data_IF_111847352913
#
_entry.id   IF_111847352913
#
_cell.length_a   1.000
_cell.length_b   1.000
_cell.length_c   1.000
_cell.angle_alpha   90.00
_cell.angle_beta   90.00
_cell.angle_gamma   90.00
#
_symmetry.space_group_name_H-M   'P 1'
#
loop_
_entity.id
_entity.type
_entity.pdbx_description
1 polymer ?
#
# COMPACT_ATOMS: atom_id res chain seq x y z
N UNK A 1 -1.57 -20.59 0.68
CA UNK A 1 -2.87 -19.53 -0.12
C UNK A 1 -4.12 -19.20 0.50
N UNK A 2 -4.94 -17.88 0.33
CA UNK A 2 -6.10 -18.19 0.58
C UNK A 2 -6.69 -18.03 -0.10
N UNK A 3 -7.90 -18.46 -0.74
CA UNK A 3 -8.95 -18.18 -1.66
C UNK A 3 -9.88 -16.73 -1.75
N UNK A 4 -10.34 -15.97 -2.60
CA UNK A 4 -11.15 -15.08 -2.58
C UNK A 4 -11.67 -14.67 -3.89
N UNK A 5 -12.81 -14.16 -3.99
CA UNK A 5 -13.24 -14.57 -5.39
C UNK A 5 -13.38 -15.05 -6.19
N UNK A 6 -12.60 -14.96 -7.28
CA UNK A 6 -12.34 -15.86 -8.45
C UNK A 6 -10.54 -16.30 -8.41
N UNK A 7 -9.78 -15.88 -7.25
CA UNK A 7 -8.16 -15.93 -7.17
C UNK A 7 -7.62 -16.60 -5.81
N UNK A 8 -6.51 -16.91 -5.96
CA UNK A 8 -5.84 -17.68 -4.60
C UNK A 8 -4.59 -16.63 -4.61
N UNK A 9 -4.54 -15.72 -3.17
CA UNK A 9 -3.20 -14.79 -2.60
C UNK A 9 -2.18 -15.64 -2.36
N UNK A 10 -1.57 -15.44 -2.48
CA UNK A 10 -0.29 -16.19 -2.24
C UNK A 10 0.11 -15.38 -0.81
N UNK A 11 -0.09 -15.72 0.18
CA UNK A 11 0.86 -15.65 1.46
C UNK A 11 2.22 -16.02 2.18
N UNK A 12 3.00 -15.45 2.97
CA UNK A 12 4.20 -15.90 3.82
C UNK A 12 3.54 -15.01 5.01
N UNK A 13 4.04 -16.25 5.82
CA UNK A 13 4.03 -15.62 7.31
C UNK A 13 4.61 -16.63 8.47
N UNK A 14 5.80 -15.54 9.02
CA UNK A 14 6.80 -15.55 10.07
C UNK A 14 6.45 -16.30 10.96
N UNK A 15 5.28 -16.95 11.74
CA UNK A 15 4.22 -17.12 12.67
C UNK A 15 4.59 -17.23 14.05
N UNK A 16 4.02 -17.51 15.31
CA UNK A 16 4.28 -17.54 16.57
C UNK A 16 4.58 -16.47 17.50
N UNK A 17 3.99 -15.26 16.89
CA UNK A 17 4.31 -14.30 17.56
C UNK A 17 3.24 -13.15 17.70
N UNK A 18 3.28 -12.55 18.30
CA UNK A 18 2.70 -11.39 18.96
C UNK A 18 2.76 -9.95 19.13
N UNK A 19 2.49 -8.91 18.56
CA UNK A 19 1.42 -8.94 17.61
C UNK A 19 1.63 -9.19 16.09
N UNK A 20 0.48 -8.97 15.08
CA UNK A 20 1.02 -9.08 14.00
C UNK A 20 0.99 -8.22 13.21
N UNK A 21 1.89 -8.07 11.95
CA UNK A 21 2.09 -6.99 11.25
C UNK A 21 1.30 -7.38 9.72
N UNK A 22 0.65 -6.72 8.85
CA UNK A 22 0.24 -7.66 7.91
C UNK A 22 1.00 -6.30 7.02
N UNK A 23 1.48 -6.64 5.56
CA UNK A 23 2.47 -5.58 4.91
C UNK A 23 1.33 -5.96 3.47
N UNK A 24 0.68 -4.53 2.87
CA UNK A 24 0.12 -4.32 1.58
C UNK A 24 1.29 -3.93 0.79
N UNK A 25 1.47 -4.05 -0.46
CA UNK A 25 2.30 -3.60 -1.58
C UNK A 25 1.85 -2.48 -2.63
N UNK A 26 2.92 -2.24 -2.85
CA UNK A 26 2.62 -0.75 -4.12
C UNK A 26 2.13 -1.54 -5.24
N UNK A 27 1.49 -0.87 -6.57
CA UNK A 27 0.67 -1.13 -7.23
C UNK A 27 1.58 -2.43 -8.40
N UNK A 28 2.82 -2.08 -8.25
CA UNK A 28 3.35 -3.17 -9.34
C UNK A 28 4.68 -4.18 -8.96
N UNK A 29 4.59 -4.12 -7.53
CA UNK A 29 5.10 -4.57 -6.54
C UNK A 29 4.98 -6.27 -5.96
N UNK A 30 5.68 -6.88 -5.23
CA UNK A 30 5.33 -8.12 -4.74
C UNK A 30 5.82 -8.09 -3.38
N UNK A 31 5.23 -9.17 -2.51
CA UNK A 31 5.68 -8.70 -0.72
C UNK A 31 7.19 -8.83 -0.57
N UNK A 32 7.59 -9.45 -1.61
CA UNK A 32 9.44 -9.37 -1.76
C UNK A 32 10.18 -7.91 -1.11
N UNK A 33 9.32 -6.79 -1.91
CA UNK A 33 9.59 -5.70 -1.29
C UNK A 33 9.68 -5.06 0.00
N UNK A 34 9.21 -6.11 0.77
CA UNK A 34 9.03 -6.22 2.57
C UNK A 34 10.13 -6.62 3.27
N UNK A 35 11.26 -7.40 2.47
CA UNK A 35 12.12 -8.24 2.85
C UNK A 35 13.08 -7.63 3.75
N UNK A 36 13.87 -6.31 3.99
CA UNK A 36 14.47 -5.73 4.22
C UNK A 36 13.56 -5.25 5.79
N UNK A 37 12.50 -4.78 5.58
CA UNK A 37 11.51 -4.40 6.82
C UNK A 37 10.93 -5.64 7.62
N UNK A 38 11.13 -6.93 6.98
CA UNK A 38 10.51 -7.86 7.74
C UNK A 38 11.69 -8.43 8.73
N UNK A 39 12.93 -8.56 7.78
CA UNK A 39 14.34 -8.93 8.48
C UNK A 39 14.28 -8.30 9.76
N UNK A 40 14.22 -6.86 9.87
CA UNK A 40 14.51 -5.82 10.96
C UNK A 40 13.35 -5.96 12.06
N UNK A 41 12.41 -6.66 11.97
CA UNK A 41 11.18 -7.25 12.65
C UNK A 41 11.21 -8.76 13.28
N UNK A 42 11.42 -9.53 12.61
CA UNK A 42 11.57 -10.87 12.85
C UNK A 42 12.87 -10.89 13.99
N UNK A 43 13.10 -11.28 14.87
CA UNK A 43 12.05 -12.86 15.08
C UNK A 43 11.10 -11.94 16.39
N UNK A 44 11.17 -11.00 16.76
CA UNK A 44 10.15 -10.29 17.98
C UNK A 44 8.71 -10.19 17.66
N UNK A 45 8.44 -9.81 16.26
CA UNK A 45 6.93 -9.92 15.39
C UNK A 45 6.60 -10.98 14.61
N UNK A 46 5.31 -11.28 14.57
CA UNK A 46 4.71 -11.89 13.57
C UNK A 46 4.73 -11.20 12.16
N UNK A 47 5.34 -11.17 11.10
CA UNK A 47 5.17 -10.53 9.73
C UNK A 47 4.26 -11.75 8.67
N UNK A 48 2.89 -10.97 8.66
CA UNK A 48 2.49 -11.44 7.07
C UNK A 48 2.47 -10.60 5.87
N UNK A 49 3.51 -11.00 4.98
CA UNK A 49 3.81 -10.12 3.33
C UNK A 49 2.64 -11.14 2.67
N UNK A 50 2.04 -10.62 1.68
CA UNK A 50 1.31 -11.53 0.61
C UNK A 50 1.42 -10.72 -0.62
N UNK A 51 0.88 -11.13 -1.79
CA UNK A 51 0.95 -10.86 -3.24
C UNK A 51 -0.24 -10.41 -3.18
N UNK A 52 -0.83 -9.22 -3.39
CA UNK A 52 -2.19 -9.02 -4.16
C UNK A 52 -2.43 -9.90 -5.28
N UNK A 53 -3.64 -9.61 -5.73
CA UNK A 53 -4.09 -10.22 -6.67
C UNK A 53 -3.31 -10.03 -8.39
N UNK A 54 -3.37 -10.92 -9.28
CA UNK A 54 -1.99 -10.92 -10.28
C UNK A 54 -0.68 -10.50 -10.04
N UNK A 55 -0.15 -10.40 -9.05
CA UNK A 55 1.20 -10.37 -9.02
C UNK A 55 2.03 -11.35 -8.00
N UNK A 56 3.08 -11.70 -8.18
CA UNK A 56 4.40 -12.30 -8.03
C UNK A 56 3.77 -13.58 -8.01
N UNK A 57 3.13 -14.98 -6.92
CA UNK A 57 2.98 -15.87 -6.51
C UNK A 57 1.24 -16.21 -6.61
N UNK A 58 0.21 -14.72 -6.51
CA UNK A 58 -0.96 -14.71 -6.65
C UNK A 58 -1.31 -15.33 -8.10
N UNK A 59 -2.64 -15.77 -7.99
CA UNK A 59 -3.21 -16.01 -9.19
C UNK A 59 -3.87 -14.82 -9.53
N UNK A 60 -4.08 -14.91 -11.09
CA UNK A 60 -4.92 -13.94 -11.60
C UNK A 60 -6.48 -13.66 -11.28
N UNK A 61 -6.82 -12.56 -11.85
CA UNK A 61 -7.96 -12.39 -11.58
C UNK A 61 -8.93 -11.50 -12.76
N UNK A 62 -10.34 -11.56 -12.74
CA UNK A 62 -10.84 -10.71 -13.60
C UNK A 62 -10.98 -9.24 -12.96
N UNK A 63 -11.12 -9.30 -11.80
CA UNK A 63 -11.38 -7.53 -10.80
C UNK A 63 -10.35 -7.14 -10.33
N UNK A 64 -9.43 -6.76 -11.27
CA UNK A 64 -8.44 -5.26 -10.13
C UNK A 64 -8.84 -4.04 -9.70
N UNK A 65 -9.93 -3.72 -9.35
CA UNK A 65 -10.41 -2.66 -8.58
C UNK A 65 -9.99 -2.75 -7.79
N UNK A 66 -10.10 -1.51 -6.52
CA UNK A 66 -9.30 -0.97 -5.57
C UNK A 66 -9.98 -1.87 -4.88
N UNK A 67 -11.41 -2.15 -4.90
CA UNK A 67 -11.98 -2.64 -3.80
C UNK A 67 -11.49 -4.49 -3.40
N UNK A 68 -11.62 -4.89 -4.88
CA UNK A 68 -11.19 -6.00 -5.12
C UNK A 68 -9.42 -6.33 -4.35
N UNK A 69 -8.42 -5.06 -4.16
CA UNK A 69 -7.37 -5.41 -3.05
C UNK A 69 -7.79 -5.46 -1.74
N UNK A 70 -9.11 -4.56 -1.59
CA UNK A 70 -9.89 -4.33 -0.07
C UNK A 70 -10.00 -6.01 0.53
N UNK A 71 -10.51 -6.66 -0.34
CA UNK A 71 -11.47 -7.80 -0.43
C UNK A 71 -9.86 -8.99 0.25
N UNK A 72 -8.48 -8.82 -0.90
CA UNK A 72 -7.64 -9.54 -0.61
C UNK A 72 -6.86 -9.09 0.98
N UNK A 73 -6.58 -7.96 1.29
CA UNK A 73 -6.64 -8.22 2.56
C UNK A 73 -7.30 -8.40 3.58
N UNK A 74 -8.44 -8.10 3.43
CA UNK A 74 -9.83 -8.74 4.53
C UNK A 74 -9.77 -10.72 4.51
N UNK A 75 -9.15 -10.99 3.18
CA UNK A 75 -9.32 -12.78 3.28
C UNK A 75 -8.26 -13.02 3.75
N UNK A 76 -6.57 -12.36 3.88
CA UNK A 76 -5.66 -12.48 4.66
C UNK A 76 -5.81 -12.05 5.98
N UNK A 77 -6.84 -11.65 6.54
CA UNK A 77 -6.64 -11.17 7.98
C UNK A 77 -7.59 -12.33 8.31
N UNK A 78 -8.71 -12.78 7.88
CA UNK A 78 -9.91 -13.62 8.15
C UNK A 78 -9.12 -15.09 8.25
N UNK A 79 -8.33 -15.24 6.73
CA UNK A 79 -8.15 -16.44 6.67
C UNK A 79 -6.82 -17.27 7.28
N UNK A 80 -6.42 -16.49 8.14
CA UNK A 80 -5.06 -16.72 9.20
C UNK A 80 -5.59 -15.90 10.73
N UNK A 81 -6.55 -15.90 10.82
CA UNK A 81 -7.96 -15.40 12.02
C UNK A 81 -6.97 -14.45 12.88
N UNK A 82 -6.22 -13.27 12.14
CA UNK A 82 -5.42 -12.45 13.12
C UNK A 82 -6.52 -11.41 14.09
N UNK A 83 -6.09 -11.47 14.99
CA UNK A 83 -6.44 -10.44 16.30
C UNK A 83 -5.98 -9.15 16.18
N UNK A 84 -7.05 -8.07 15.74
CA UNK A 84 -6.22 -6.59 16.12
C UNK A 84 -4.81 -6.26 14.97
N UNK A 85 -4.58 -6.99 14.10
CA UNK A 85 -3.11 -6.27 13.70
C UNK A 85 -3.06 -4.98 13.54
N UNK A 86 -1.68 -4.85 13.00
CA UNK A 86 -0.81 -3.28 12.60
C UNK A 86 -0.69 -3.51 11.28
N UNK A 87 -1.51 -2.75 10.95
CA UNK A 87 -1.52 -2.64 8.62
C UNK A 87 -0.38 -1.79 8.09
N UNK A 88 0.26 -2.04 7.47
CA UNK A 88 1.37 -1.57 6.57
C UNK A 88 1.12 -1.60 5.59
N UNK A 89 0.86 -0.44 4.92
CA UNK A 89 0.92 -0.03 3.67
C UNK A 89 1.43 0.87 2.57
N UNK A 90 2.17 0.33 1.44
CA UNK A 90 3.07 1.29 0.79
C UNK A 90 2.79 1.07 -0.64
N UNK A 91 2.03 3.03 -0.89
CA UNK A 91 1.71 3.66 -2.15
C UNK A 91 0.24 2.93 -2.94
N UNK A 92 -0.18 2.10 -3.60
CA UNK A 92 -1.20 1.60 -3.66
C UNK A 92 -2.05 0.90 -1.78
N UNK A 93 -0.52 -0.18 -1.60
CA UNK A 93 -1.42 -0.40 -0.31
C UNK A 93 -1.62 0.41 1.17
N UNK A 94 -1.15 1.53 0.89
CA UNK A 94 -1.60 2.32 1.82
C UNK A 94 -3.28 3.00 1.64
N UNK A 95 -3.56 3.21 0.51
CA UNK A 95 -5.15 3.35 0.18
C UNK A 95 -5.85 2.25 0.74
N UNK A 96 -5.30 0.98 0.43
CA UNK A 96 -5.69 -0.77 0.43
C UNK A 96 -6.06 -0.44 1.75
N UNK A 97 -5.03 -0.39 2.80
CA UNK A 97 -5.51 -0.27 4.31
C UNK A 97 -6.20 0.71 4.84
N UNK A 98 -5.73 1.93 4.22
CA UNK A 98 -6.90 3.23 4.62
C UNK A 98 -8.59 3.05 4.44
N UNK A 99 -8.55 2.19 3.49
CA UNK A 99 -9.92 2.15 2.81
C UNK A 99 -11.02 1.18 3.51
N UNK A 100 -10.11 -0.21 3.80
CA UNK A 100 -10.50 -1.17 4.90
C UNK A 100 -10.64 -0.82 5.96
N UNK A 101 -10.02 -0.35 6.23
CA UNK A 101 -10.06 -0.35 8.07
C UNK A 101 -10.67 0.86 8.40
N UNK A 102 -11.05 1.94 7.70
CA UNK A 102 -12.26 2.84 7.63
C UNK A 102 -13.59 2.00 7.62
N UNK A 103 -14.21 0.81 7.12
CA UNK A 103 -14.52 -0.02 6.66
C UNK A 103 -15.22 -0.81 7.71
N UNK A 104 -13.84 -0.93 8.46
CA UNK A 104 -13.80 -2.67 9.75
C UNK A 104 -13.17 -1.91 10.95
N UNK A 105 -13.83 -0.77 11.47
CA UNK A 105 -13.35 -0.03 12.87
C UNK A 105 -13.21 -0.96 13.82
N UNK A 106 -12.10 -1.08 14.65
CA UNK A 106 -12.01 -2.33 16.11
C UNK A 106 -11.28 -3.50 15.10
N UNK A 107 -11.09 -3.62 13.74
CA UNK A 107 -10.98 -5.08 13.34
C UNK A 107 -9.16 -4.60 13.26
N UNK A 108 -8.59 -3.69 13.94
CA UNK A 108 -6.93 -3.58 13.90
C UNK A 108 -6.45 -2.85 15.07
N UNK A 109 -5.08 -2.54 14.98
CA UNK A 109 -4.73 -1.70 16.27
C UNK A 109 -3.98 -0.13 15.72
N UNK A 110 -3.99 0.21 14.09
CA UNK A 110 -3.46 0.69 13.81
C UNK A 110 -2.78 0.98 12.56
N UNK A 111 -2.50 1.83 11.86
CA UNK A 111 -1.79 2.03 10.55
C UNK A 111 -0.73 2.42 10.10
N UNK A 112 0.41 2.42 9.57
CA UNK A 112 1.37 2.51 9.22
C UNK A 112 1.44 2.71 7.18
N UNK A 113 1.11 4.12 7.33
CA UNK A 113 1.67 4.27 5.74
C UNK A 113 2.70 4.82 5.17
N UNK A 114 3.17 4.17 3.97
CA UNK A 114 4.68 4.24 3.39
C UNK A 114 4.78 5.18 2.30
N UNK A 115 4.92 5.87 2.35
CA UNK A 115 4.78 7.05 1.21
C UNK A 115 3.78 6.44 0.45
N UNK A 116 2.17 6.75 0.61
CA UNK A 116 1.16 6.64 0.16
C UNK A 116 -0.13 7.43 1.10
N UNK A 117 -1.75 7.09 1.25
CA UNK A 117 -2.88 7.31 1.63
C UNK A 117 -2.78 8.77 0.98
N UNK A 118 -2.06 9.92 0.54
CA UNK A 118 -2.29 10.81 -0.18
C UNK A 118 -3.45 11.40 -0.41
N UNK A 119 -4.38 12.16 0.16
CA UNK A 119 -5.86 12.80 -0.40
C UNK A 119 -5.56 14.01 -1.59
N UNK A 120 -5.02 13.37 -2.84
CA UNK A 120 -4.52 14.46 -3.35
C UNK A 120 -5.36 14.03 -4.93
N UNK A 121 -5.85 15.05 -5.40
CA UNK A 121 -6.52 15.48 -6.70
C UNK A 121 -5.48 15.25 -7.50
N UNK A 122 -5.16 13.79 -8.28
CA UNK A 122 -4.31 13.64 -9.38
C UNK A 122 -4.89 14.01 -11.30
N UNK A 123 -4.69 14.58 -11.54
CA UNK A 123 -4.92 14.65 -12.93
C UNK A 123 -6.61 15.04 -13.91
N UNK A 124 -6.30 15.32 -15.04
CA UNK A 124 -7.64 15.74 -15.66
C UNK A 124 -7.95 14.34 -16.19
N UNK A 125 -8.47 14.45 -17.75
CA UNK A 125 -8.97 13.05 -18.58
C UNK A 125 -8.08 13.30 -19.25
N UNK A 126 -6.81 14.30 -19.73
CA UNK A 126 -5.51 14.06 -20.52
C UNK A 126 -4.60 13.23 -19.75
N UNK A 127 -4.23 13.24 -18.81
CA UNK A 127 -3.44 12.92 -17.44
C UNK A 127 -3.81 11.44 -17.79
N UNK A 128 -5.25 10.72 -17.73
CA UNK A 128 -5.50 9.10 -17.71
C UNK A 128 -5.47 8.88 -18.98
N UNK A 129 -5.77 10.01 -20.30
CA UNK A 129 -5.48 9.22 -21.43
C UNK A 129 -3.86 8.81 -21.63
N UNK A 130 -2.88 9.95 -21.00
CA UNK A 130 -1.22 9.77 -20.87
C UNK A 130 -1.31 8.06 -20.41
N UNK A 131 -1.43 8.19 -18.77
CA UNK A 131 -1.40 6.79 -18.50
C UNK A 131 -2.08 5.53 -19.54
N UNK A 132 -2.94 5.88 -19.86
CA UNK A 132 -3.54 4.44 -20.80
C UNK A 132 -2.64 4.17 -21.96
N UNK A 133 -2.31 5.46 -22.96
CA UNK A 133 -1.12 5.53 -23.91
C UNK A 133 0.32 5.08 -23.36
N UNK A 134 0.91 5.17 -22.21
CA UNK A 134 2.07 4.75 -21.44
C UNK A 134 1.88 3.19 -21.59
N UNK A 135 0.74 2.82 -21.02
CA UNK A 135 0.56 1.16 -20.70
C UNK A 135 0.62 0.87 -22.25
N UNK A 136 -0.28 0.68 -23.13
CA UNK A 136 -0.40 0.58 -24.62
C UNK A 136 0.70 0.21 -24.94
N UNK A 137 1.32 1.39 -25.07
CA UNK A 137 3.58 1.22 -25.49
C UNK A 137 4.23 0.50 -24.37
N UNK A 138 3.95 0.28 -23.79
CA UNK A 138 4.88 -1.19 -22.66
C UNK A 138 3.85 -2.17 -22.94
N UNK A 139 2.84 -2.53 -23.46
CA UNK A 139 2.34 -3.86 -23.15
C UNK A 139 3.08 -5.10 -24.19
N UNK A 140 3.69 -5.06 -24.70
CA UNK A 140 5.04 -5.98 -25.61
C UNK A 140 5.65 -6.26 -23.90
N UNK A 141 6.04 -5.39 -23.42
CA UNK A 141 7.27 -5.33 -22.65
C UNK A 141 6.60 -6.26 -20.96
N UNK A 142 5.13 -5.68 -20.57
CA UNK A 142 4.58 -6.30 -19.07
C UNK A 142 4.90 -7.45 -19.04
N UNK A 143 4.80 -8.41 -20.15
CA UNK A 143 4.36 -9.76 -19.12
C UNK A 143 6.03 -10.14 -18.73
N UNK A 144 6.92 -9.40 -19.69
CA UNK A 144 8.21 -9.93 -19.62
C UNK A 144 8.69 -9.52 -17.80
N UNK A 145 8.39 -8.77 -17.58
CA UNK A 145 8.43 -7.63 -16.10
C UNK A 145 7.58 -8.52 -14.98
N UNK A 146 6.17 -8.98 -15.46
CA UNK A 146 5.74 -9.21 -14.44
C UNK A 146 6.50 -10.99 -14.23
N UNK A 147 7.32 -11.03 -15.13
CA UNK A 147 7.82 -12.76 -14.99
C UNK A 147 8.65 -12.43 -13.93
N UNK A 148 9.64 -11.36 -13.73
CA UNK A 148 10.39 -11.07 -12.92
C UNK A 148 10.21 -9.97 -11.54
N UNK A 149 8.58 -10.11 -11.41
CA UNK A 149 7.94 -9.41 -10.02
C UNK A 149 7.92 -8.05 -9.99
N UNK A 150 8.37 -7.06 -11.48
CA UNK A 150 8.49 -5.49 -11.48
C UNK A 150 7.04 -4.95 -12.25
N UNK A 151 5.75 -5.94 -12.60
CA UNK A 151 4.64 -6.10 -12.74
C UNK A 151 3.72 -6.72 -12.38
N UNK A 152 2.89 -6.25 -12.71
CA UNK A 152 1.51 -7.61 -12.57
C UNK A 152 1.33 -8.53 -13.65
N UNK A 153 0.74 -9.40 -13.25
CA UNK A 153 0.30 -10.51 -14.40
C UNK A 153 -1.04 -9.90 -14.86
N UNK A 154 -1.43 -8.87 -15.67
CA UNK A 154 -2.31 -8.18 -16.02
C UNK A 154 -2.20 -7.37 -17.62
N UNK A 155 -3.56 -7.51 -18.16
CA UNK A 155 -3.05 -6.62 -19.75
C UNK A 155 -2.85 -5.31 -19.36
N UNK A 156 -2.25 -4.33 -20.59
CA UNK A 156 -2.04 -2.86 -20.50
C UNK A 156 -3.00 -2.07 -20.05
N UNK A 157 -4.26 -2.39 -20.80
CA UNK A 157 -5.48 -1.81 -19.78
C UNK A 157 -5.54 -1.76 -18.50
N UNK A 158 -5.83 -3.30 -17.88
CA UNK A 158 -5.85 -3.24 -16.54
C UNK A 158 -4.89 -2.55 -15.83
N UNK A 159 -3.53 -2.69 -15.82
CA UNK A 159 -2.24 -1.66 -15.52
C UNK A 159 -2.91 0.04 -15.32
N UNK A 160 -3.35 0.45 -16.44
CA UNK A 160 -4.02 1.64 -16.70
C UNK A 160 -5.28 2.46 -16.03
N UNK A 161 -5.80 1.14 -15.91
CA UNK A 161 -7.27 1.51 -14.87
C UNK A 161 -7.00 1.42 -13.52
N UNK A 162 -5.97 0.46 -13.20
CA UNK A 162 -5.37 0.35 -11.58
C UNK A 162 -5.08 1.80 -11.47
N UNK A 163 -4.30 2.41 -12.24
CA UNK A 163 -3.53 3.40 -12.03
C UNK A 163 -4.51 4.57 -11.78
N UNK A 164 -5.35 4.56 -12.80
CA UNK A 164 -6.10 5.83 -12.70
C UNK A 164 -7.11 5.82 -12.05
N UNK A 165 -7.77 4.63 -11.33
CA UNK A 165 -8.74 4.02 -10.37
C UNK A 165 -8.41 4.63 -8.68
N UNK A 166 -6.83 4.35 -8.71
CA UNK A 166 -6.11 4.93 -7.18
C UNK A 166 -5.89 6.47 -7.58
N UNK A 167 -5.72 7.14 -8.45
CA UNK A 167 -6.24 8.28 -8.85
C UNK A 167 -7.06 9.07 -8.83
N UNK A 168 -7.93 8.74 -9.09
CA UNK A 168 -9.16 9.31 -8.97
C UNK A 168 -10.17 9.30 -7.30
N UNK A 169 -9.91 7.86 -7.08
CA UNK A 169 -10.36 7.71 -5.69
C UNK A 169 -9.51 8.06 -4.42
N UNK A 170 -8.02 8.82 -5.07
CA UNK A 170 -7.58 9.35 -3.61
C UNK A 170 -7.90 10.73 -2.78
N UNK A 171 -8.66 11.77 -3.50
CA UNK A 171 -9.58 12.70 -2.64
C UNK A 171 -10.56 11.76 -1.52
N UNK A 172 -11.13 10.67 -2.03
CA UNK A 172 -12.41 9.90 -0.81
C UNK A 172 -11.62 9.45 0.35
N UNK A 173 -10.42 9.57 0.55
CA UNK A 173 -9.46 9.30 1.70
C UNK A 173 -9.52 9.67 2.44
N UNK A 174 -9.86 11.05 2.55
CA UNK A 174 -10.34 12.69 3.96
C UNK A 174 -11.78 11.50 4.49
N UNK A 175 -12.58 10.93 4.00
CA UNK A 175 -13.73 10.53 4.51
C UNK A 175 -13.11 9.00 5.58
N UNK A 176 -12.14 8.18 4.79
CA UNK A 176 -11.58 7.39 5.43
C UNK A 176 -10.32 7.69 6.92
N UNK A 177 -10.02 8.83 6.35
CA UNK A 177 -9.28 9.35 8.08
C UNK A 177 -9.82 9.60 8.70
N UNK A 178 -11.45 10.69 8.23
CA UNK A 178 -12.64 10.82 9.66
C UNK A 178 -13.16 9.45 10.23
N UNK A 179 -13.17 8.43 9.65
CA UNK A 179 -13.55 7.13 10.12
C UNK A 179 -12.56 6.05 10.92
N UNK A 180 -11.81 6.74 11.45
CA UNK A 180 -10.19 5.54 11.79
C UNK A 180 -9.84 6.50 13.21
N UNK A 181 -10.29 5.73 13.91
CA UNK A 181 -9.90 6.67 15.31
C UNK A 181 -8.71 6.15 15.74
N UNK A 182 -8.02 4.74 15.49
CA UNK A 182 -6.82 4.15 15.47
C UNK A 182 -5.65 5.36 15.36
N UNK A 183 -4.34 4.92 15.99
CA UNK A 183 -3.36 5.52 15.55
C UNK A 183 -2.89 5.49 13.97
N UNK A 184 -2.25 6.15 13.22
CA UNK A 184 -1.48 5.97 11.64
C UNK A 184 -0.58 7.00 11.49
N UNK A 185 0.68 6.39 11.77
CA UNK A 185 2.03 6.60 11.54
C UNK A 185 1.90 6.63 9.33
N UNK A 186 2.76 8.06 9.50
CA UNK A 186 2.96 8.01 8.09
C UNK A 186 4.37 8.50 7.77
N UNK A 187 5.24 7.49 6.50
CA UNK A 187 6.64 7.64 6.61
C UNK A 187 6.51 8.76 5.01
N UNK A 188 7.29 9.79 4.57
CA UNK A 188 6.92 10.85 3.83
C UNK A 188 8.17 10.33 3.00
N UNK A 189 8.54 10.03 2.01
CA UNK A 189 9.37 9.84 1.21
C UNK A 189 10.04 11.50 0.49
N UNK A 190 11.03 12.11 0.69
CA UNK A 190 11.55 13.42 0.28
C UNK A 190 12.08 13.57 -1.41
N UNK A 191 12.71 12.64 -1.35
CA UNK A 191 13.47 12.21 -2.63
C UNK A 191 12.33 12.40 -3.94
N UNK A 192 12.68 12.89 -5.10
CA UNK A 192 11.35 13.16 -6.20
C UNK A 192 10.96 11.99 -7.04
N UNK A 193 9.71 11.67 -7.35
CA UNK A 193 9.53 10.58 -7.82
C UNK A 193 10.16 10.38 -9.11
N UNK A 194 10.72 9.37 -10.07
CA UNK A 194 10.86 9.16 -11.33
C UNK A 194 9.76 9.40 -12.24
N UNK A 195 9.48 10.80 -12.91
CA UNK A 195 8.53 10.83 -13.64
C UNK A 195 7.12 11.69 -13.27
N UNK A 196 7.08 12.18 -12.21
CA UNK A 196 6.32 13.18 -11.25
C UNK A 196 7.57 14.37 -11.50
N UNK A 197 6.23 15.67 -11.80
CA UNK A 197 7.12 16.74 -11.47
C UNK A 197 7.23 17.67 -10.25
N UNK A 198 8.98 17.90 -9.86
CA UNK A 198 9.32 18.61 -8.27
C UNK A 198 7.59 18.97 -7.91
N UNK A 199 6.86 19.87 -8.44
CA UNK A 199 5.84 20.56 -7.92
C UNK A 199 4.90 19.76 -7.74
N UNK A 200 4.52 18.54 -8.27
CA UNK A 200 3.45 17.82 -8.38
C UNK A 200 3.70 16.45 -6.66
N UNK A 201 4.77 16.81 -6.74
CA UNK A 201 5.56 16.20 -5.44
C UNK A 201 5.12 16.77 -4.41
N UNK A 202 5.74 17.89 -4.36
CA UNK A 202 5.25 18.84 -3.06
C UNK A 202 3.74 19.23 -2.51
N UNK A 203 2.51 19.31 -4.11
CA UNK A 203 1.76 19.73 -3.92
C UNK A 203 0.68 18.06 -3.22
N UNK A 204 1.38 17.31 -3.74
CA UNK A 204 0.76 15.53 -3.01
C UNK A 204 0.72 15.51 -1.73
N UNK A 205 2.60 16.07 -1.01
CA UNK A 205 2.42 15.77 0.14
C UNK A 205 2.08 17.07 1.14
N UNK A 206 1.55 18.02 0.44
CA UNK A 206 0.82 19.22 1.24
C UNK A 206 -0.79 19.26 1.38
N UNK A 207 -0.65 17.88 0.58
CA UNK A 207 -2.24 17.29 0.93
C UNK A 207 -2.78 17.03 1.84
N UNK A 208 -1.53 16.18 3.15
CA UNK A 208 -1.88 15.97 3.97
C UNK A 208 -2.30 16.91 5.22
N UNK A 209 -1.39 18.53 4.84
CA UNK A 209 -1.24 19.18 5.58
C UNK A 209 -2.71 19.41 6.43
N UNK A 210 -4.04 19.39 5.43
CA UNK A 210 -5.53 18.87 6.47
C UNK A 210 -5.71 18.60 7.00
N UNK A 211 -5.27 17.08 6.53
CA UNK A 211 -5.86 15.53 7.52
C UNK A 211 -5.17 16.04 8.87
N UNK A 212 -3.36 16.39 8.80
CA UNK A 212 -2.76 16.12 10.05
C UNK A 212 -3.52 17.63 11.41
N UNK A 213 -4.10 18.56 10.46
CA UNK A 213 -4.42 19.56 11.19
C UNK A 213 -5.62 19.00 11.38
N UNK A 214 -6.56 18.09 11.11
CA UNK A 214 -8.37 17.74 11.96
C UNK A 214 -7.97 16.37 12.66
N UNK A 215 -6.71 15.71 12.15
CA UNK A 215 -6.90 14.62 13.21
C UNK A 215 -5.35 14.23 14.13
N UNK A 216 -5.65 14.33 15.31
CA UNK A 216 -5.07 14.37 16.47
C UNK A 216 -4.38 13.18 16.30
N UNK A 217 -4.53 11.74 15.92
CA UNK A 217 -4.51 10.20 15.89
C UNK A 217 -3.60 10.28 14.14
N UNK A 218 -3.55 11.03 13.63
CA UNK A 218 -2.58 11.36 12.09
C UNK A 218 -1.29 11.50 12.63
N UNK A 219 0.42 11.00 12.59
CA UNK A 219 0.80 11.43 12.32
C UNK A 219 2.05 11.66 11.55
N UNK A 220 2.73 12.77 11.02
CA UNK A 220 3.95 12.10 10.22
C UNK A 220 5.13 11.72 11.40
N UNK A 221 5.36 10.51 10.87
CA UNK A 221 6.64 9.74 11.79
C UNK A 221 8.01 10.48 11.79
N UNK A 222 7.79 9.82 10.22
CA UNK A 222 9.43 10.50 9.62
C UNK A 222 9.58 10.87 8.11
N UNK A 223 10.60 11.86 7.76
CA UNK A 223 10.26 12.04 6.14
C UNK A 223 12.01 11.52 5.83
N UNK A 224 11.98 10.70 4.81
CA UNK A 224 13.46 10.03 4.56
C UNK A 224 13.73 10.86 3.13
N UNK A 225 15.26 10.55 2.95
CA UNK A 225 15.70 11.30 2.11
C UNK A 225 15.72 10.55 0.93
N UNK A 226 15.19 9.33 0.83
CA UNK A 226 14.91 8.19 -0.38
C UNK A 226 13.70 8.36 -1.48
N UNK A 227 13.75 8.02 -2.66
CA UNK A 227 12.22 8.43 -3.30
C UNK A 227 11.65 7.57 -3.10
N UNK A 228 10.32 7.26 -3.62
CA UNK A 228 8.69 6.35 -3.37
C UNK A 228 9.30 5.23 -3.56
N UNK A 229 10.11 4.64 -5.03
CA UNK A 229 10.84 3.68 -5.03
C UNK A 229 12.06 2.51 -4.63
N UNK A 230 12.83 3.38 -3.97
CA UNK A 230 13.91 3.19 -2.68
C UNK A 230 13.60 3.25 -1.54
N UNK A 231 12.54 3.56 -0.97
CA UNK A 231 12.02 3.86 0.49
C UNK A 231 12.42 2.38 0.94
N UNK A 232 12.15 1.37 0.72
CA UNK A 232 11.71 0.22 1.47
C UNK A 232 12.87 -0.79 1.06
N UNK A 233 13.84 -0.34 0.49
CA UNK A 233 15.34 -0.60 0.47
C UNK A 233 16.24 0.20 1.28
N UNK A 234 16.35 1.36 0.99
CA UNK A 234 17.00 2.45 1.51
C UNK A 234 17.00 2.69 2.82
N UNK A 235 15.84 3.17 3.54
CA UNK A 235 15.49 3.41 4.60
C UNK A 235 14.30 2.27 5.57
N UNK A 236 14.69 1.05 5.53
CA UNK A 236 13.70 0.24 5.78
C UNK A 236 13.10 0.34 7.05
N UNK A 237 14.65 1.08 8.26
CA UNK A 237 14.70 1.38 9.41
C UNK A 237 13.79 2.33 10.14
N UNK A 238 13.42 3.44 8.77
CA UNK A 238 12.28 3.85 9.22
C UNK A 238 10.89 3.22 9.66
N UNK A 239 10.54 2.58 8.60
CA UNK A 239 9.13 1.36 8.96
C UNK A 239 9.37 1.05 10.13
N UNK A 240 10.49 0.39 10.36
CA UNK A 240 10.18 -0.52 11.54
C UNK A 240 10.27 0.34 12.97
N UNK A 241 10.98 1.27 13.18
CA UNK A 241 10.36 1.90 14.04
C UNK A 241 9.15 2.74 14.12
N UNK A 242 8.76 3.00 12.97
CA UNK A 242 7.25 3.52 13.19
C UNK A 242 6.81 2.32 13.41
N UNK A 243 6.29 1.13 13.23
CA UNK A 243 6.18 -0.51 13.54
C UNK A 243 6.00 -0.68 14.97
N UNK A 244 7.63 -0.36 15.52
CA UNK A 244 7.94 -0.44 16.87
C UNK A 244 6.95 0.76 17.73
N UNK A 245 6.90 1.82 17.28
CA UNK A 245 6.48 2.43 17.85
C UNK A 245 4.86 2.64 18.52
N UNK A 246 4.17 2.68 17.08
CA UNK A 246 2.63 2.29 16.96
C UNK A 246 2.65 0.83 18.15
N UNK A 247 3.24 -0.24 18.23
CA UNK A 247 2.79 -1.36 19.06
C UNK A 247 2.75 -0.89 20.38
N UNK A 248 4.22 0.02 20.78
CA UNK A 248 4.46 0.54 21.96
C UNK A 248 3.42 1.60 23.22
N UNK A 249 3.13 2.07 21.73
CA UNK A 249 1.55 2.95 21.91
C UNK A 249 0.12 2.27 22.28
N UNK A 250 -0.07 1.17 21.49
CA UNK A 250 -1.67 0.36 21.44
C UNK A 250 -1.41 -0.90 22.40
#
# INVERSE_FOLDING_TARGET
MVTVDDTQISVHDSRDRTPAVVFANGVFSTQRAWRAVVDGLTPDLRAITFDMRGRGRSHRSEDYSLAAYERDLGAVIDGLQLDNPVLVGWSLGAHTILRWAAAHPGCYRGLVLVDGGYPFVWGDEAEREKTRKLFRRQAWLLPLLARFGLAAHMTAQQHADVVIELNVCAPQLVDAFDRIGAPIEIIVAAGGNTGSDADDSARMRASLDSTLAAHQNVTVFRTVASNHLQLLRRDPGAVVDAIRDLIART
#
